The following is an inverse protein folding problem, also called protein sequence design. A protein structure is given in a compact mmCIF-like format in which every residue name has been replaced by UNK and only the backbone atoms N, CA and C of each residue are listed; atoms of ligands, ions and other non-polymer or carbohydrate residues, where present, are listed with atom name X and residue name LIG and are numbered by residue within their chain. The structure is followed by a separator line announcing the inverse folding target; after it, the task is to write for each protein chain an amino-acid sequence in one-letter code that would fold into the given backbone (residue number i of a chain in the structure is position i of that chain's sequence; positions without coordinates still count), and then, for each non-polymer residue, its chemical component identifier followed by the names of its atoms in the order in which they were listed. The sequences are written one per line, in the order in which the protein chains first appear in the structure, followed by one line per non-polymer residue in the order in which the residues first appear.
data_IF_865079436296
#
_entry.id   IF_865079436296
#
_cell.length_a   1.000
_cell.length_b   1.000
_cell.length_c   1.000
_cell.angle_alpha   90.00
_cell.angle_beta   90.00
_cell.angle_gamma   90.00
#
_symmetry.space_group_name_H-M   'P 1'
#
loop_
_entity.id
_entity.type
_entity.pdbx_description
1 polymer ?
#
# COMPACT_ATOMS: atom_id res chain seq x y z
N UNK A 1 -33.55 49.77 -17.31
CA UNK A 1 -32.36 49.82 -17.54
C UNK A 1 -32.23 48.53 -16.40
N UNK A 2 -32.69 47.31 -16.14
CA UNK A 2 -32.22 46.04 -15.67
C UNK A 2 -30.83 45.19 -15.80
N UNK A 3 -29.97 45.77 -14.28
CA UNK A 3 -29.11 44.99 -14.24
C UNK A 3 -28.97 43.70 -13.78
N UNK A 4 -28.26 42.86 -14.96
CA UNK A 4 -28.45 41.16 -14.45
C UNK A 4 -27.68 40.83 -13.71
N UNK A 5 -28.03 40.72 -12.52
CA UNK A 5 -26.60 40.48 -11.68
C UNK A 5 -25.73 39.53 -11.81
N UNK A 6 -24.77 39.35 -12.48
CA UNK A 6 -24.31 37.83 -12.66
C UNK A 6 -24.39 37.00 -11.80
N UNK A 7 -24.49 35.94 -10.96
CA UNK A 7 -24.59 34.97 -10.15
C UNK A 7 -23.20 34.26 -10.57
N UNK A 8 -22.43 34.53 -9.68
CA UNK A 8 -20.92 33.71 -9.94
C UNK A 8 -21.24 32.53 -9.35
N UNK A 9 -20.64 31.10 -10.29
CA UNK A 9 -21.11 29.61 -9.91
C UNK A 9 -20.33 29.55 -8.64
N UNK A 10 -21.36 29.20 -8.09
CA UNK A 10 -20.92 28.70 -6.69
C UNK A 10 -20.07 27.81 -6.60
N UNK A 11 -18.60 28.22 -5.84
CA UNK A 11 -17.51 27.25 -5.87
C UNK A 11 -17.89 25.99 -5.62
N UNK A 12 -18.21 24.95 -6.03
CA UNK A 12 -18.26 23.40 -5.79
C UNK A 12 -16.92 22.85 -4.85
N UNK A 13 -17.98 22.58 -3.85
CA UNK A 13 -16.86 22.28 -2.77
C UNK A 13 -16.03 21.21 -2.81
N UNK A 14 -14.92 21.29 -2.56
CA UNK A 14 -13.85 20.47 -3.11
C UNK A 14 -14.15 19.00 -1.80
N UNK A 15 -13.91 17.76 -2.54
CA UNK A 15 -14.81 16.69 -1.82
C UNK A 15 -13.07 15.76 -1.64
N UNK A 16 -11.71 16.24 -2.52
CA UNK A 16 -10.81 15.44 -2.32
C UNK A 16 -10.27 15.92 -0.99
N UNK A 17 -9.39 15.57 -0.79
CA UNK A 17 -7.66 16.10 0.37
C UNK A 17 -6.92 16.02 -0.80
N UNK A 18 -5.80 17.61 -0.60
CA UNK A 18 -5.10 18.07 -1.34
C UNK A 18 -3.97 18.43 -0.47
N UNK A 19 -2.84 17.71 -0.05
CA UNK A 19 -1.86 18.19 0.82
C UNK A 19 -0.44 18.19 0.25
N UNK A 20 0.42 19.22 0.62
CA UNK A 20 1.67 19.32 -0.10
C UNK A 20 2.79 19.98 1.19
N UNK A 21 3.85 18.99 1.55
CA UNK A 21 5.02 18.63 2.39
C UNK A 21 5.94 19.94 1.45
N UNK A 22 6.82 20.86 2.10
CA UNK A 22 7.75 21.41 2.22
C UNK A 22 8.99 20.67 2.40
N UNK A 23 8.76 19.51 2.38
CA UNK A 23 9.86 19.14 3.50
C UNK A 23 11.33 18.65 2.22
N UNK A 24 11.30 18.45 0.92
CA UNK A 24 12.11 18.91 -0.24
C UNK A 24 12.10 20.22 -0.71
N UNK A 25 11.88 21.22 0.08
CA UNK A 25 11.31 22.96 -1.06
C UNK A 25 13.00 23.09 -1.85
N UNK A 26 14.36 22.49 -0.60
CA UNK A 26 15.40 22.56 -1.86
C UNK A 26 15.75 21.88 -2.44
N UNK A 27 15.48 20.96 -2.74
CA UNK A 27 15.87 19.28 -4.00
C UNK A 27 14.73 20.33 -5.22
N UNK A 28 15.83 19.83 -6.90
CA UNK A 28 15.25 20.70 -7.93
C UNK A 28 14.22 19.57 -8.40
N UNK A 29 13.89 18.20 -7.53
CA UNK A 29 12.95 17.28 -7.93
C UNK A 29 11.33 17.69 -7.06
N UNK A 30 10.49 16.63 -7.54
CA UNK A 30 9.06 16.91 -6.82
C UNK A 30 8.62 15.41 -7.17
N UNK A 31 7.62 15.00 -6.04
CA UNK A 31 6.81 13.96 -6.03
C UNK A 31 5.20 14.30 -5.84
N UNK A 32 4.87 13.70 -7.31
CA UNK A 32 3.07 14.06 -6.75
C UNK A 32 2.83 12.04 -6.67
N UNK A 33 2.04 12.15 -5.89
CA UNK A 33 1.04 10.80 -5.46
C UNK A 33 -0.72 10.95 -5.16
N UNK A 34 -1.10 10.54 -5.93
CA UNK A 34 -2.43 10.34 -5.94
C UNK A 34 -2.93 8.79 -5.71
N UNK A 35 -3.71 9.07 -4.39
CA UNK A 35 -4.00 7.70 -3.67
C UNK A 35 -5.40 7.86 -4.25
N UNK A 36 -5.90 6.24 -4.54
CA UNK A 36 -7.49 6.02 -4.37
C UNK A 36 -7.78 4.92 -4.11
N UNK A 37 -8.52 4.92 -3.10
CA UNK A 37 -9.67 4.45 -2.11
C UNK A 37 -10.03 3.06 -3.09
N UNK A 38 -9.40 2.04 -3.44
CA UNK A 38 -9.77 1.35 -4.27
C UNK A 38 -8.96 0.15 -4.02
N UNK A 39 -7.89 -0.62 -3.08
CA UNK A 39 -6.87 -1.76 -3.55
C UNK A 39 -7.97 -2.89 -3.12
N UNK A 40 -6.97 -3.84 -3.24
CA UNK A 40 -7.99 -5.46 -3.33
C UNK A 40 -8.53 -5.55 -2.24
N UNK A 41 -8.73 -4.97 -1.18
CA UNK A 41 -9.77 -5.31 -0.15
C UNK A 41 -11.23 -4.94 -0.68
N UNK A 42 -11.41 -3.66 -1.60
CA UNK A 42 -12.33 -3.19 -2.33
C UNK A 42 -12.82 -4.05 -3.41
N UNK A 43 -11.84 -4.62 -3.97
CA UNK A 43 -12.73 -5.08 -5.28
C UNK A 43 -13.27 -6.06 -5.36
N UNK A 44 -14.14 -6.20 -6.08
CA UNK A 44 -15.31 -7.70 -6.02
C UNK A 44 -14.91 -8.79 -6.63
N UNK A 45 -13.35 -8.37 -7.57
CA UNK A 45 -13.01 -9.69 -7.82
C UNK A 45 -11.49 -9.47 -7.58
N UNK A 46 -11.19 -10.79 -6.98
CA UNK A 46 -9.88 -11.51 -7.07
C UNK A 46 -8.29 -11.03 -8.27
N UNK A 47 -7.57 -9.87 -8.25
CA UNK A 47 -6.59 -9.30 -8.97
C UNK A 47 -7.49 -8.10 -9.61
N UNK A 48 -8.89 -7.42 -9.13
CA UNK A 48 -9.33 -6.43 -10.34
C UNK A 48 -8.24 -5.22 -9.85
N UNK A 49 -7.99 -5.20 -9.34
CA UNK A 49 -7.53 -3.66 -8.46
C UNK A 49 -6.18 -3.23 -9.11
N UNK A 50 -5.64 -4.74 -9.00
CA UNK A 50 -4.14 -4.75 -10.05
C UNK A 50 -4.37 -4.64 -11.32
N UNK A 51 -5.07 -5.10 -11.65
CA UNK A 51 -5.26 -5.65 -13.12
C UNK A 51 -5.81 -3.31 -13.64
N UNK A 52 -6.66 -3.10 -13.06
CA UNK A 52 -6.86 -1.45 -13.23
C UNK A 52 -5.39 -0.18 -13.03
N UNK A 53 -4.53 -0.91 -12.07
CA UNK A 53 -3.87 -0.42 -11.72
C UNK A 53 -2.02 -0.38 -13.27
N UNK A 54 -2.30 -1.66 -13.39
CA UNK A 54 -1.49 -2.15 -14.99
C UNK A 54 -2.29 -0.66 -15.57
N UNK A 55 -3.39 -0.81 -16.09
CA UNK A 55 -4.31 -0.01 -17.12
C UNK A 55 -3.82 1.49 -17.15
N UNK A 56 -3.62 1.86 -15.78
CA UNK A 56 -3.02 3.49 -15.32
C UNK A 56 -1.86 3.19 -16.24
N UNK A 57 -1.94 4.59 -16.74
CA UNK A 57 -0.67 5.15 -17.73
C UNK A 57 -0.57 4.20 -19.26
N UNK A 58 -1.42 3.53 -19.58
CA UNK A 58 -2.20 2.80 -20.83
C UNK A 58 -2.67 4.33 -21.62
N UNK A 59 -3.16 3.67 -22.42
CA UNK A 59 -3.66 4.87 -23.54
C UNK A 59 -5.15 5.28 -23.03
N UNK A 60 -4.67 6.78 -23.31
CA UNK A 60 -5.70 7.94 -22.77
C UNK A 60 -6.96 8.31 -24.20
N UNK A 61 -7.74 9.36 -24.04
CA UNK A 61 -8.55 9.31 -24.55
C UNK A 61 -7.76 10.45 -25.75
N UNK A 62 -6.96 11.41 -25.22
CA UNK A 62 -5.98 12.25 -25.26
C UNK A 62 -4.75 12.15 -26.34
N UNK A 63 -4.10 10.90 -24.87
CA UNK A 63 -2.38 10.46 -25.64
C UNK A 63 -2.26 8.73 -25.85
N UNK A 64 -1.49 8.44 -26.74
CA UNK A 64 -1.09 6.78 -26.08
C UNK A 64 -0.50 6.56 -25.35
N UNK A 65 -0.45 5.53 -24.94
CA UNK A 65 0.80 5.23 -24.13
C UNK A 65 2.14 5.33 -23.98
N UNK A 66 2.45 5.21 -25.33
CA UNK A 66 3.84 5.38 -25.89
C UNK A 66 4.07 6.74 -25.64
N UNK A 67 3.18 7.54 -26.08
CA UNK A 67 3.21 8.94 -26.37
C UNK A 67 3.62 9.69 -24.89
N UNK A 68 2.92 9.19 -23.69
CA UNK A 68 2.67 9.24 -22.34
C UNK A 68 4.28 9.21 -21.44
N UNK A 69 4.79 8.18 -22.31
CA UNK A 69 6.20 7.56 -21.28
C UNK A 69 6.72 8.60 -21.80
N UNK A 70 6.94 8.84 -23.58
CA UNK A 70 7.91 9.76 -23.86
C UNK A 70 8.27 11.26 -23.27
N UNK A 71 6.56 11.82 -23.46
CA UNK A 71 6.75 12.74 -23.42
C UNK A 71 6.95 13.37 -21.54
N UNK A 72 6.82 12.19 -20.69
CA UNK A 72 7.81 12.72 -19.44
C UNK A 72 9.21 11.94 -19.37
N UNK A 73 9.29 11.37 -20.57
CA UNK A 73 11.47 10.94 -20.50
C UNK A 73 12.13 12.32 -20.64
N UNK A 74 10.97 13.26 -22.33
CA UNK A 74 11.77 14.26 -22.55
C UNK A 74 11.78 15.76 -21.06
N UNK A 75 10.63 14.95 -20.04
CA UNK A 75 10.51 16.06 -19.31
C UNK A 75 11.31 16.26 -17.79
N UNK A 76 11.95 14.81 -18.23
CA UNK A 76 12.87 14.07 -17.06
C UNK A 76 12.12 13.37 -15.60
N UNK A 77 10.76 13.17 -15.79
CA UNK A 77 10.36 12.73 -14.99
C UNK A 77 9.91 11.14 -15.07
N UNK A 78 9.19 10.20 -14.56
CA UNK A 78 9.09 8.99 -14.46
C UNK A 78 7.24 8.65 -13.47
N UNK A 79 6.78 8.00 -14.44
CA UNK A 79 5.12 7.84 -14.07
C UNK A 79 5.48 6.50 -13.73
N UNK A 80 4.42 6.13 -12.18
CA UNK A 80 4.84 4.49 -11.68
C UNK A 80 3.02 4.47 -11.78
N UNK A 81 2.92 3.39 -11.22
CA UNK A 81 1.26 2.86 -10.57
C UNK A 81 1.61 1.63 -9.96
N UNK A 82 1.70 1.89 -8.74
CA UNK A 82 0.89 0.51 -7.51
C UNK A 82 -0.35 0.28 -6.93
N UNK A 83 -0.11 -0.43 -6.70
CA UNK A 83 -1.87 -1.04 -5.96
C UNK A 83 -1.31 -2.15 -4.26
N UNK A 84 -2.19 -1.82 -3.56
CA UNK A 84 -2.21 -2.59 -2.14
C UNK A 84 -3.04 -2.95 -1.66
N UNK A 85 -3.20 -3.24 -0.59
CA UNK A 85 -4.52 -3.90 -0.25
C UNK A 85 -5.60 -2.87 0.12
N UNK A 86 -5.29 -1.28 0.31
CA UNK A 86 -6.47 -0.49 0.82
C UNK A 86 -5.96 0.65 -0.53
N UNK A 87 -4.95 0.96 -1.35
CA UNK A 87 -5.15 1.96 -2.04
C UNK A 87 -4.79 1.49 -3.75
N UNK A 88 -4.45 2.37 -5.31
CA UNK A 88 -4.14 2.22 -5.89
C UNK A 88 -3.46 3.36 -5.83
N UNK A 89 -2.21 3.45 -6.66
CA UNK A 89 -1.28 5.08 -5.91
C UNK A 89 -0.83 5.63 -7.01
N UNK A 90 -1.03 6.15 -8.27
CA UNK A 90 -0.56 7.04 -8.90
C UNK A 90 0.53 8.09 -8.62
N UNK A 91 1.56 7.33 -9.22
CA UNK A 91 2.64 8.37 -8.43
C UNK A 91 3.55 9.07 -9.91
N UNK A 92 4.25 10.44 -9.60
CA UNK A 92 5.03 10.44 -10.87
C UNK A 92 6.39 11.76 -9.93
N UNK A 93 7.54 11.24 -10.49
CA UNK A 93 8.98 11.87 -9.80
C UNK A 93 9.37 12.61 -11.57
N UNK A 94 9.63 14.19 -11.01
CA UNK A 94 9.74 15.04 -12.06
C UNK A 94 10.32 16.28 -11.02
N UNK A 95 10.77 17.31 -12.43
CA UNK A 95 11.36 18.22 -12.12
C UNK A 95 10.12 19.73 -11.70
N UNK A 96 10.06 20.44 -10.36
CA UNK A 96 9.06 21.23 -10.17
C UNK A 96 8.56 22.06 -11.34
N UNK A 97 9.45 22.35 -12.32
CA UNK A 97 8.59 23.40 -13.27
C UNK A 97 7.77 22.54 -14.09
N UNK A 98 7.97 21.41 -13.94
CA UNK A 98 6.77 19.78 -15.03
C UNK A 98 5.77 19.60 -14.11
N UNK A 99 5.26 20.34 -12.67
CA UNK A 99 3.86 20.11 -12.15
C UNK A 99 2.92 20.16 -12.95
N UNK A 100 2.50 21.25 -14.08
CA UNK A 100 1.06 21.52 -14.69
C UNK A 100 0.97 20.29 -15.52
N UNK A 101 2.08 19.71 -15.81
CA UNK A 101 2.47 18.31 -16.94
C UNK A 101 1.72 17.22 -15.96
N UNK A 102 2.20 16.96 -15.20
CA UNK A 102 2.18 15.32 -14.36
C UNK A 102 1.00 15.97 -13.46
N UNK A 103 0.36 16.74 -12.93
CA UNK A 103 -1.08 17.18 -12.71
C UNK A 103 -2.18 16.33 -13.71
N UNK A 104 -2.00 17.29 -15.11
CA UNK A 104 -2.57 17.09 -16.20
C UNK A 104 -2.92 15.62 -16.70
N UNK A 105 -0.94 15.07 -16.78
CA UNK A 105 -1.20 13.73 -17.46
C UNK A 105 -2.00 12.31 -15.95
N UNK A 106 -2.00 12.79 -14.87
CA UNK A 106 -2.70 11.48 -14.10
C UNK A 106 -3.59 12.37 -13.95
N UNK A 107 -4.15 13.55 -14.01
CA UNK A 107 -5.78 13.66 -14.03
C UNK A 107 -6.24 12.99 -14.94
N UNK A 108 -5.60 12.72 -16.24
CA UNK A 108 -6.34 12.04 -17.49
C UNK A 108 -6.50 11.00 -17.66
N UNK A 109 -5.44 10.02 -16.79
CA UNK A 109 -5.07 8.54 -16.51
C UNK A 109 -6.42 8.25 -15.68
N UNK A 110 -6.91 9.00 -14.96
CA UNK A 110 -7.94 9.42 -13.73
C UNK A 110 -9.44 9.31 -14.90
N UNK A 111 -9.58 10.21 -15.35
CA UNK A 111 -11.17 10.46 -16.23
C UNK A 111 -10.87 9.70 -17.49
N UNK A 112 -9.99 9.78 -18.55
CA UNK A 112 -9.73 9.84 -20.19
C UNK A 112 -9.40 8.40 -20.14
N UNK A 113 -8.75 7.59 -19.36
CA UNK A 113 -8.41 5.99 -20.14
C UNK A 113 -9.16 5.48 -21.00
N UNK A 114 -8.46 5.00 -21.95
CA UNK A 114 -9.62 3.98 -22.89
C UNK A 114 -10.12 2.75 -22.79
N UNK A 115 -9.31 2.27 -22.03
CA UNK A 115 -9.40 0.56 -21.81
C UNK A 115 -9.95 0.05 -22.84
N UNK A 116 -8.43 -0.29 -23.88
CA UNK A 116 -8.71 -0.66 -25.03
C UNK A 116 -8.65 -2.41 -25.33
N UNK A 117 -9.42 -3.09 -25.41
CA UNK A 117 -9.43 -4.86 -25.29
C UNK A 117 -7.90 -5.00 -25.59
N UNK A 118 -6.85 -4.71 -26.71
CA UNK A 118 -5.93 -5.14 -27.16
C UNK A 118 -4.91 -4.83 -26.11
N UNK A 119 -4.84 -3.70 -25.43
CA UNK A 119 -3.80 -3.40 -24.24
C UNK A 119 -4.53 -4.54 -23.03
N UNK A 120 -5.39 -4.72 -22.72
CA UNK A 120 -5.93 -5.60 -21.76
C UNK A 120 -4.70 -7.18 -22.12
N UNK A 121 -4.71 -7.42 -23.43
CA UNK A 121 -4.07 -8.62 -23.77
C UNK A 121 -2.42 -8.50 -24.22
N UNK A 122 -2.05 -7.47 -24.57
CA UNK A 122 -1.00 -7.47 -25.12
C UNK A 122 -0.19 -6.73 -24.33
N UNK A 123 -0.53 -6.11 -22.99
CA UNK A 123 0.15 -5.18 -22.18
C UNK A 123 0.31 -5.18 -20.96
N UNK A 124 -1.23 -5.55 -20.64
CA UNK A 124 -2.00 -5.37 -18.87
C UNK A 124 -1.58 -6.71 -18.36
N UNK A 125 -2.28 -7.93 -19.35
CA UNK A 125 -2.25 -9.03 -18.54
C UNK A 125 -0.78 -9.65 -18.34
N UNK A 126 -0.11 -9.51 -19.53
CA UNK A 126 1.35 -9.84 -19.65
C UNK A 126 2.34 -9.28 -18.10
N UNK A 127 2.16 -8.33 -18.54
CA UNK A 127 2.66 -7.40 -17.15
C UNK A 127 2.01 -7.83 -15.66
N UNK A 128 0.97 -7.95 -15.68
CA UNK A 128 -0.09 -8.56 -14.41
C UNK A 128 0.88 -9.65 -14.16
N UNK A 129 0.84 -10.51 -15.07
CA UNK A 129 1.83 -12.01 -14.85
C UNK A 129 2.91 -11.96 -14.63
N UNK A 130 3.71 -11.23 -15.37
CA UNK A 130 4.71 -11.16 -14.37
C UNK A 130 5.47 -10.49 -13.44
N UNK A 131 4.24 -9.83 -12.83
CA UNK A 131 4.41 -9.43 -11.49
C UNK A 131 4.29 -10.37 -10.59
N UNK A 132 2.87 -11.27 -10.95
CA UNK A 132 2.82 -12.28 -10.07
C UNK A 132 4.00 -13.34 -9.97
N UNK A 133 4.94 -13.26 -11.03
CA UNK A 133 6.55 -14.36 -11.17
C UNK A 133 7.06 -14.12 -10.36
N UNK A 134 7.51 -12.42 -10.40
CA UNK A 134 8.57 -11.90 -9.11
C UNK A 134 7.68 -12.03 -8.13
N UNK A 135 6.84 -11.67 -7.57
CA UNK A 135 6.36 -12.01 -6.32
C UNK A 135 6.41 -13.44 -6.03
N UNK A 136 5.81 -14.47 -6.72
CA UNK A 136 5.84 -15.53 -6.19
C UNK A 136 7.80 -16.29 -6.13
N UNK A 137 7.98 -16.02 -6.79
CA UNK A 137 9.35 -15.93 -6.67
C UNK A 137 10.66 -15.64 -5.23
N UNK A 138 9.76 -15.01 -5.28
CA UNK A 138 10.45 -14.12 -2.97
C UNK A 138 9.44 -14.73 -2.37
N UNK A 139 10.51 -16.04 -1.49
CA UNK A 139 9.68 -16.98 -0.36
C UNK A 139 9.21 -15.65 0.83
N UNK A 140 9.53 -15.16 0.92
CA UNK A 140 8.90 -13.58 2.03
C UNK A 140 7.72 -13.48 1.35
N UNK A 141 7.48 -12.94 0.52
CA UNK A 141 6.03 -12.17 -0.05
C UNK A 141 4.93 -13.16 -0.58
N UNK A 142 5.73 -14.80 -0.64
CA UNK A 142 4.84 -15.59 -0.54
C UNK A 142 3.99 -15.74 0.72
N UNK A 143 4.91 -15.70 1.75
CA UNK A 143 4.93 -15.89 3.24
C UNK A 143 3.65 -14.51 3.36
N UNK A 144 3.88 -13.31 3.10
CA UNK A 144 3.12 -12.49 3.28
C UNK A 144 1.84 -12.59 2.78
N UNK A 145 1.64 -13.12 1.26
CA UNK A 145 0.35 -13.55 1.40
C UNK A 145 -0.46 -14.09 2.26
N UNK A 146 0.22 -15.03 2.08
CA UNK A 146 -0.11 -16.21 3.31
C UNK A 146 -0.60 -16.36 4.26
N UNK A 147 0.33 -14.98 5.50
CA UNK A 147 -0.08 -14.79 6.77
C UNK A 147 -1.13 -13.82 6.38
N UNK A 148 -1.41 -12.61 5.27
CA UNK A 148 -2.93 -12.15 5.44
C UNK A 148 -4.21 -12.96 5.10
N UNK A 149 -3.83 -14.07 4.24
CA UNK A 149 -4.93 -15.06 4.33
C UNK A 149 -5.01 -15.89 5.41
N UNK A 150 -3.96 -15.76 6.25
CA UNK A 150 -4.38 -16.81 7.38
C UNK A 150 -5.28 -15.86 9.47
N UNK A 151 -4.43 -14.43 8.73
CA UNK A 151 -5.08 -13.25 9.41
C UNK A 151 -6.54 -12.97 9.42
N UNK A 152 -6.84 -13.36 8.40
CA UNK A 152 -8.25 -12.54 7.83
C UNK A 152 -8.85 -13.05 6.83
N UNK A 153 -8.66 -14.38 6.35
CA UNK A 153 -9.61 -15.48 5.36
C UNK A 153 -9.09 -14.88 4.51
N UNK A 154 -10.71 -15.30 3.39
CA UNK A 154 -10.46 -15.16 2.18
C UNK A 154 -11.25 -13.89 1.55
N UNK A 155 -11.23 -12.85 2.79
CA UNK A 155 -12.03 -11.70 2.81
C UNK A 155 -11.33 -10.51 2.91
N UNK A 156 -11.72 -9.29 2.39
CA UNK A 156 -11.56 -8.42 2.88
C UNK A 156 -9.74 -8.11 2.52
N UNK A 157 -9.03 -7.86 3.81
CA UNK A 157 -7.39 -7.59 4.05
C UNK A 157 -6.94 -8.78 3.38
N UNK A 158 -7.64 -10.10 3.23
CA UNK A 158 -7.25 -11.61 3.24
C UNK A 158 -6.91 -11.55 1.80
N UNK A 159 -7.81 -10.72 1.17
CA UNK A 159 -7.40 -11.51 -0.58
C UNK A 159 -6.53 -11.10 -0.75
N UNK A 160 -5.78 -11.57 -2.03
CA UNK A 160 -4.60 -11.74 -2.65
C UNK A 160 -4.66 -10.16 -3.27
N UNK A 161 -3.29 -9.01 -3.71
CA UNK A 161 -3.10 -8.25 -4.06
C UNK A 161 -2.84 -8.30 -5.83
N UNK A 162 -2.45 -9.53 -6.24
CA UNK A 162 -1.94 -9.69 -7.20
C UNK A 162 -2.81 -10.22 -7.98
N UNK A 163 -3.19 -10.41 -9.53
CA UNK A 163 -3.55 -11.06 -10.54
C UNK A 163 -3.53 -12.68 -10.46
N UNK A 164 -4.14 -13.90 -10.31
CA UNK A 164 -3.25 -15.06 -10.50
C UNK A 164 -3.65 -15.48 -11.43
N UNK A 165 -5.08 -14.58 -11.82
CA UNK A 165 -5.46 -15.67 -13.56
C UNK A 165 -6.72 -16.67 -13.15
N UNK A 166 -7.20 -16.76 -11.53
CA UNK A 166 -8.05 -18.22 -11.25
C UNK A 166 -9.42 -17.23 -11.60
N UNK A 167 -9.53 -16.47 -10.70
CA UNK A 167 -10.75 -15.90 -11.03
C UNK A 167 -10.71 -14.69 -12.81
N UNK A 168 -11.87 -15.25 -13.14
CA UNK A 168 -12.22 -14.58 -14.82
C UNK A 168 -12.53 -12.98 -14.43
N UNK A 169 -11.98 -12.25 -15.01
CA UNK A 169 -11.95 -10.62 -14.90
C UNK A 169 -11.97 -10.06 -16.65
N UNK A 170 -13.03 -9.56 -16.70
CA UNK A 170 -13.38 -9.39 -17.83
C UNK A 170 -13.21 -7.56 -18.23
N UNK A 171 -13.00 -7.15 -19.56
CA UNK A 171 -12.40 -5.35 -19.55
C UNK A 171 -13.85 -4.41 -18.66
N UNK A 172 -14.79 -5.08 -19.29
CA UNK A 172 -16.21 -4.28 -18.21
C UNK A 172 -16.14 -4.31 -16.66
N UNK A 173 -15.27 -5.64 -15.97
CA UNK A 173 -15.53 -5.66 -14.84
C UNK A 173 -14.66 -4.14 -14.67
N UNK A 174 -13.29 -4.41 -14.69
CA UNK A 174 -12.24 -3.00 -14.90
C UNK A 174 -12.96 -2.03 -15.06
N UNK A 175 -13.52 -1.58 -15.92
CA UNK A 175 -14.24 -0.60 -16.39
C UNK A 175 -15.31 0.15 -15.60
N UNK A 176 -15.98 -1.12 -14.85
CA UNK A 176 -16.90 -0.61 -13.82
C UNK A 176 -16.28 -0.73 -12.45
N UNK A 177 -15.09 -1.34 -12.18
CA UNK A 177 -14.26 -1.03 -11.08
C UNK A 177 -13.57 0.55 -11.18
N UNK A 178 -13.36 0.65 -12.61
CA UNK A 178 -12.50 2.04 -12.53
C UNK A 178 -13.91 3.47 -11.95
N UNK A 179 -15.07 3.13 -12.57
CA UNK A 179 -16.13 4.23 -12.60
C UNK A 179 -16.33 4.15 -10.93
N UNK A 180 -16.46 2.97 -9.98
CA UNK A 180 -16.61 2.81 -8.79
C UNK A 180 -15.76 3.95 -7.93
N UNK A 181 -14.26 3.73 -7.81
CA UNK A 181 -13.12 3.73 -7.32
C UNK A 181 -12.34 5.21 -8.16
N UNK A 182 -12.30 5.91 -9.05
CA UNK A 182 -12.24 7.12 -9.72
C UNK A 182 -12.93 7.95 -9.47
N UNK A 183 -12.80 8.38 -8.41
CA UNK A 183 -14.59 9.53 -7.94
C UNK A 183 -13.63 10.50 -6.54
N UNK A 184 -14.21 11.69 -6.87
CA UNK A 184 -13.97 12.60 -5.42
C UNK A 184 -13.35 12.73 -4.72
N UNK A 185 -14.78 11.39 -3.91
CA UNK A 185 -14.47 11.13 -2.35
C UNK A 185 -13.59 10.14 -2.17
N UNK A 186 -12.97 9.50 -2.88
CA UNK A 186 -12.17 8.13 -3.22
C UNK A 186 -10.35 8.35 -3.09
N UNK A 187 -10.08 10.10 -3.52
CA UNK A 187 -9.17 10.44 -4.12
C UNK A 187 -8.19 11.37 -3.34
N UNK A 188 -6.83 11.41 -2.98
CA UNK A 188 -6.22 11.83 -1.61
C UNK A 188 -4.90 12.38 -2.68
N UNK A 189 -4.50 13.40 -3.03
CA UNK A 189 -3.78 14.22 -3.65
C UNK A 189 -2.56 14.74 -2.43
N UNK A 190 -1.17 14.07 -2.51
CA UNK A 190 0.12 14.32 -2.32
C UNK A 190 1.03 14.85 -2.55
N UNK A 191 1.68 15.82 -2.54
CA UNK A 191 3.01 16.19 -3.03
C UNK A 191 3.97 16.90 -2.23
N UNK A 192 5.51 16.27 -2.89
CA UNK A 192 6.34 16.84 -2.05
C UNK A 192 7.13 17.66 -2.74
N UNK A 193 7.93 18.57 -1.92
CA UNK A 193 9.00 19.33 -3.13
C UNK A 193 8.54 20.66 -3.78
N UNK A 194 6.84 20.79 -3.81
CA UNK A 194 5.87 21.96 -4.28
C UNK A 194 4.46 22.72 -2.99
N UNK A 195 4.78 24.31 -3.68
CA UNK A 195 3.91 24.91 -3.00
C UNK A 195 2.96 24.43 -2.80
N UNK A 196 1.98 24.33 -1.93
CA UNK A 196 0.48 23.99 -1.19
C UNK A 196 -0.50 25.06 -2.34
N UNK A 197 0.27 25.98 -2.87
CA UNK A 197 -0.71 27.13 -2.90
C UNK A 197 -0.74 26.58 -4.70
N UNK A 198 0.41 26.42 -5.25
CA UNK A 198 0.39 25.62 -6.39
C UNK A 198 -0.25 24.64 -7.03
N UNK A 199 -0.16 23.57 -6.37
CA UNK A 199 -0.99 22.48 -6.35
C UNK A 199 -2.24 22.70 -6.30
N UNK A 200 -2.98 23.00 -4.82
CA UNK A 200 -4.16 23.01 -5.03
C UNK A 200 -4.78 23.98 -6.50
N UNK A 201 -4.08 25.52 -7.28
CA UNK A 201 -4.29 25.78 -8.37
C UNK A 201 -4.34 24.66 -9.24
N UNK A 202 -3.13 23.73 -9.60
CA UNK A 202 -3.25 23.29 -10.93
C UNK A 202 -4.18 21.96 -10.82
N UNK A 203 -4.29 21.63 -9.70
CA UNK A 203 -5.44 20.75 -9.77
C UNK A 203 -6.85 21.04 -9.77
N UNK A 204 -7.18 22.23 -9.21
CA UNK A 204 -8.13 22.84 -9.30
C UNK A 204 -8.62 23.10 -10.70
N UNK A 205 -7.64 23.30 -12.02
CA UNK A 205 -8.09 23.67 -12.88
C UNK A 205 -7.86 22.42 -13.55
N UNK A 206 -7.30 21.31 -13.43
CA UNK A 206 -7.13 20.17 -14.28
C UNK A 206 -8.55 19.29 -14.20
N UNK A 207 -8.66 17.90 -14.67
CA UNK A 207 -9.72 16.91 -15.23
C UNK A 207 -10.06 16.27 -13.82
N UNK A 208 -9.07 16.64 -12.50
CA UNK A 208 -9.50 15.79 -11.07
C UNK A 208 -10.69 16.46 -10.39
N UNK A 209 -10.81 18.01 -11.07
CA UNK A 209 -11.94 18.73 -10.49
C UNK A 209 -13.64 18.58 -11.54
N UNK A 210 -12.98 17.83 -12.54
CA UNK A 210 -14.47 16.94 -13.40
C UNK A 210 -14.60 15.57 -12.86
N UNK A 211 -14.08 14.67 -12.19
CA UNK A 211 -14.07 13.52 -12.23
C UNK A 211 -15.70 13.61 -11.14
N UNK A 212 -16.41 12.37 -11.55
CA UNK A 212 -18.19 11.84 -10.38
C UNK A 212 -17.58 12.55 -8.94
N UNK A 213 -18.44 12.98 -8.66
CA UNK A 213 -18.33 13.20 -6.94
C UNK A 213 -18.75 11.82 -6.53
N UNK A 214 -19.19 10.88 -6.67
CA UNK A 214 -19.15 9.30 -6.24
C UNK A 214 -19.72 9.71 -4.69
N UNK A 215 -19.76 8.10 -4.51
CA UNK A 215 -19.48 8.47 -2.69
C UNK A 215 -18.30 7.46 -2.10
N UNK A 216 -18.06 8.35 -0.69
CA UNK A 216 -16.47 7.64 -0.35
C UNK A 216 -17.07 5.93 -0.26
N UNK A 217 -15.95 5.10 -0.77
CA UNK A 217 -16.23 3.65 -0.38
C UNK A 217 -16.14 3.30 1.23
N UNK A 218 -17.32 3.19 1.13
CA UNK A 218 -17.77 2.84 2.67
C UNK A 218 -16.25 1.93 3.33
N UNK A 219 -15.71 2.25 4.17
CA UNK A 219 -14.98 1.01 5.48
C UNK A 219 -15.73 0.32 5.50
N UNK A 220 -15.09 -0.70 4.58
CA UNK A 220 -15.44 -2.27 4.80
C UNK A 220 -15.70 -2.10 6.57
N UNK A 221 -16.31 -3.74 6.97
CA UNK A 221 -16.53 -3.60 8.50
C UNK A 221 -15.35 -3.73 9.25
N UNK A 222 -15.48 -3.99 10.02
CA UNK A 222 -13.81 -3.69 10.88
C UNK A 222 -12.71 -5.26 10.37
N UNK A 223 -11.89 -5.46 10.24
CA UNK A 223 -11.24 -6.58 9.79
C UNK A 223 -11.23 -7.65 11.26
N UNK A 224 -11.67 -8.61 10.92
CA UNK A 224 -11.89 -9.27 11.81
C UNK A 224 -10.92 -10.58 12.10
N UNK A 225 -9.50 -10.39 12.90
CA UNK A 225 -8.68 -11.40 12.91
C UNK A 225 -8.58 -12.37 13.33
N UNK A 226 -8.17 -13.73 13.12
CA UNK A 226 -8.26 -14.87 13.43
C UNK A 226 -6.50 -15.51 13.47
N UNK A 227 -6.70 -16.61 14.52
CA UNK A 227 -5.02 -16.97 14.57
C UNK A 227 -4.98 -18.50 13.49
N UNK A 228 -4.78 -18.44 12.36
CA UNK A 228 -4.48 -19.14 11.45
C UNK A 228 -3.98 -19.48 10.97
N UNK A 229 -3.53 -20.44 10.36
CA UNK A 229 -1.91 -20.96 9.94
C UNK A 229 -2.35 -21.55 8.39
N UNK A 230 -0.82 -21.09 7.80
CA UNK A 230 -1.21 -21.44 6.49
C UNK A 230 0.46 -21.88 5.83
N UNK A 231 0.37 -22.91 5.47
CA UNK A 231 1.77 -24.04 4.84
C UNK A 231 1.78 -24.14 3.38
N UNK A 232 3.13 -23.93 2.89
CA UNK A 232 3.18 -23.86 1.44
C UNK A 232 4.32 -24.48 0.85
N UNK A 233 4.44 -25.73 0.26
CA UNK A 233 5.64 -26.80 0.15
C UNK A 233 6.41 -26.13 -1.07
N UNK A 234 7.05 -25.32 -0.95
CA UNK A 234 8.19 -24.50 -2.11
C UNK A 234 9.60 -25.18 -2.22
N UNK A 235 9.91 -24.96 -3.24
CA UNK A 235 11.61 -25.18 -3.24
C UNK A 235 12.43 -23.93 -3.20
N UNK A 236 13.46 -23.73 -2.49
CA UNK A 236 14.49 -22.61 -2.15
C UNK A 236 14.45 -22.29 -1.20
N UNK A 237 14.51 -21.17 -0.28
CA UNK A 237 14.65 -20.94 1.20
C UNK A 237 13.56 -20.70 1.59
N UNK A 238 13.31 -21.30 3.15
CA UNK A 238 12.55 -21.81 4.00
C UNK A 238 12.19 -19.91 4.80
N UNK A 239 10.80 -20.23 4.77
CA UNK A 239 10.57 -18.83 5.79
C UNK A 239 9.37 -19.29 6.63
N UNK A 240 9.37 -18.62 7.87
CA UNK A 240 8.55 -18.93 9.31
C UNK A 240 8.26 -17.44 9.05
N UNK A 241 6.67 -17.27 9.30
CA UNK A 241 6.49 -15.44 9.47
C UNK A 241 5.23 -15.89 10.45
N UNK A 242 5.74 -14.74 11.32
CA UNK A 242 4.08 -14.44 12.49
C UNK A 242 3.21 -13.05 12.32
N UNK A 243 2.07 -13.13 12.14
CA UNK A 243 1.39 -12.08 11.81
C UNK A 243 0.19 -11.46 13.72
N UNK A 244 1.30 -10.88 13.91
CA UNK A 244 0.58 -10.00 15.04
C UNK A 244 -0.82 -8.34 14.53
N UNK A 245 -1.95 -8.80 14.72
CA UNK A 245 -2.88 -8.22 14.39
C UNK A 245 -3.17 -7.16 15.39
N UNK A 246 -3.28 -5.56 14.98
CA UNK A 246 -3.98 -4.62 16.01
C UNK A 246 -5.50 -4.52 15.85
N UNK A 247 -6.14 -4.91 16.38
CA UNK A 247 -7.54 -4.78 16.48
C UNK A 247 -8.08 -3.31 16.67
N UNK A 248 -6.99 -2.45 17.39
CA UNK A 248 -8.13 -1.35 18.05
C UNK A 248 -6.52 -0.43 17.23
N UNK A 249 -6.92 1.05 17.21
CA UNK A 249 -6.29 1.95 17.09
C UNK A 249 -4.96 2.32 18.29
N UNK A 250 -5.73 1.73 19.30
CA UNK A 250 -4.82 1.83 21.07
C UNK A 250 -3.15 0.79 20.62
N UNK A 251 -3.11 0.18 20.06
CA UNK A 251 -2.32 -1.06 19.97
C UNK A 251 -1.51 -0.21 18.79
N UNK A 252 -1.74 0.77 17.87
CA UNK A 252 -1.06 0.61 16.40
C UNK A 252 0.31 1.20 17.20
N UNK A 253 0.65 2.27 18.28
CA UNK A 253 2.25 2.63 18.57
C UNK A 253 2.61 1.72 19.61
N UNK A 254 2.25 0.78 19.67
CA UNK A 254 2.55 -0.29 20.97
C UNK A 254 3.50 -1.57 19.74
N UNK A 255 2.96 -1.82 18.35
CA UNK A 255 3.31 -2.30 17.20
C UNK A 255 4.55 -2.13 16.78
N UNK A 256 4.49 -0.37 16.53
CA UNK A 256 5.20 0.14 16.11
C UNK A 256 6.79 0.57 16.76
N UNK A 257 6.37 0.44 17.70
CA UNK A 257 7.47 0.35 18.63
C UNK A 257 7.90 -0.83 19.22
N UNK A 258 7.43 -2.13 18.78
CA UNK A 258 7.60 -3.57 19.08
C UNK A 258 8.34 -3.53 17.61
N UNK A 259 8.20 -3.02 16.00
CA UNK A 259 8.58 -3.16 15.10
C UNK A 259 10.48 -2.37 15.15
N UNK A 260 10.61 -1.11 15.55
CA UNK A 260 11.28 -0.60 16.15
C UNK A 260 12.79 -1.48 17.14
N UNK A 261 11.55 -1.96 18.13
CA UNK A 261 12.77 -2.80 18.99
C UNK A 261 13.63 -4.16 18.16
N UNK A 262 12.28 -4.40 17.69
CA UNK A 262 13.02 -6.42 16.81
C UNK A 262 14.09 -6.02 16.09
N UNK A 263 13.73 -4.99 15.10
CA UNK A 263 14.85 -4.64 13.97
C UNK A 263 16.13 -3.79 14.62
N UNK A 264 16.34 -3.35 16.32
CA UNK A 264 17.76 -3.03 16.70
C UNK A 264 18.38 -3.47 17.39
N UNK A 265 19.37 -3.05 17.02
CA UNK A 265 20.49 -4.09 18.30
C UNK A 265 20.12 -4.22 19.42
N UNK A 266 18.89 -3.57 20.15
CA UNK A 266 18.55 -3.24 21.46
C UNK A 266 17.74 -5.06 21.89
N UNK A 267 17.34 -6.12 20.63
CA UNK A 267 16.76 -7.01 20.74
C UNK A 267 18.13 -8.42 20.77
N UNK A 268 18.55 -9.17 21.67
CA UNK A 268 19.25 -9.86 21.53
C UNK A 268 19.35 -10.93 20.00
N UNK A 269 18.28 -11.10 19.73
CA UNK A 269 17.83 -12.23 18.73
C UNK A 269 17.57 -11.29 17.14
N UNK A 270 18.36 -10.38 17.11
CA UNK A 270 17.82 -9.41 16.01
C UNK A 270 17.97 -10.01 14.51
N UNK A 271 19.63 -10.64 14.85
CA UNK A 271 20.03 -10.83 13.53
C UNK A 271 19.29 -12.52 13.09
N UNK A 272 18.26 -13.03 13.55
CA UNK A 272 17.56 -14.17 13.64
C UNK A 272 16.09 -13.80 12.79
N UNK A 273 16.27 -12.48 12.76
CA UNK A 273 14.97 -12.15 11.61
C UNK A 273 15.50 -11.27 10.58
N UNK A 274 15.04 -11.73 9.45
CA UNK A 274 14.91 -11.27 8.01
C UNK A 274 14.71 -9.53 7.65
N UNK A 275 12.97 -9.59 8.31
CA UNK A 275 12.17 -8.42 8.32
C UNK A 275 11.20 -8.42 9.09
N UNK A 276 11.12 -7.10 9.53
CA UNK A 276 9.71 -7.22 10.07
C UNK A 276 8.76 -5.95 9.71
N UNK A 277 7.89 -6.45 9.13
CA UNK A 277 6.78 -5.04 8.39
C UNK A 277 5.95 -4.68 9.70
N UNK A 278 5.29 -3.22 9.46
CA UNK A 278 3.97 -2.84 10.00
C UNK A 278 2.59 -2.19 8.95
N UNK A 279 1.84 -2.79 9.01
CA UNK A 279 0.93 -1.94 7.59
C UNK A 279 -0.32 -1.56 8.68
N UNK A 280 -0.60 -0.07 8.42
CA UNK A 280 -1.71 0.79 8.86
C UNK A 280 -2.64 0.28 8.30
N UNK A 281 -4.02 -0.18 8.45
CA UNK A 281 -5.45 -0.04 7.51
C UNK A 281 -6.31 1.27 8.39
N UNK A 282 -6.70 2.19 7.32
CA UNK A 282 -7.26 3.26 8.12
C UNK A 282 -7.70 3.68 8.97
N UNK A 283 -6.13 3.54 9.87
CA UNK A 283 -5.82 3.90 11.06
C UNK A 283 -6.29 3.76 12.15
N UNK A 284 -7.25 2.77 12.04
CA UNK A 284 -8.11 2.28 13.32
C UNK A 284 -7.23 0.45 13.49
N UNK A 285 -6.78 -0.06 12.66
CA UNK A 285 -6.22 -1.71 12.34
C UNK A 285 -4.86 -1.35 12.24
N UNK A 286 -4.42 -2.77 12.21
CA UNK A 286 -2.98 -2.72 11.73
C UNK A 286 -2.18 -4.30 11.84
N UNK A 287 -1.08 -4.56 10.90
CA UNK A 287 -0.63 -5.75 10.89
C UNK A 287 0.72 -5.76 11.05
N UNK A 288 1.66 -6.52 12.15
CA UNK A 288 3.23 -6.65 12.32
C UNK A 288 3.19 -7.70 11.63
N UNK A 289 3.74 -8.07 10.85
CA UNK A 289 4.38 -9.52 10.28
C UNK A 289 6.21 -9.43 10.55
N UNK A 290 6.06 -10.56 10.83
CA UNK A 290 7.88 -10.46 11.23
C UNK A 290 7.88 -12.24 10.31
N UNK A 291 9.52 -11.78 10.01
CA UNK A 291 9.52 -13.15 9.41
C UNK A 291 11.14 -13.44 9.24
N UNK A 292 11.04 -14.89 9.63
CA UNK A 292 12.25 -15.22 9.86
C UNK A 292 13.23 -16.39 8.51
N UNK A 293 13.94 -16.32 7.38
CA UNK A 293 14.41 -16.66 6.14
C UNK A 293 16.04 -17.65 6.53
N UNK A 294 15.95 -18.60 6.30
CA UNK A 294 16.61 -19.15 6.23
C UNK A 294 17.03 -20.25 4.69
N UNK A 295 17.92 -20.79 4.50
CA UNK A 295 18.21 -22.27 3.78
C UNK A 295 18.27 -23.88 4.09
N UNK A 296 18.26 -23.55 5.66
CA UNK A 296 18.43 -24.73 6.55
C UNK A 296 16.78 -24.57 6.84
N UNK A 297 15.93 -25.39 7.30
CA UNK A 297 14.56 -25.32 7.90
C UNK A 297 14.85 -25.54 9.30
N UNK A 298 15.54 -26.36 9.61
CA UNK A 298 16.05 -26.71 11.32
C UNK A 298 16.29 -25.33 11.83
N UNK A 299 16.92 -24.13 11.23
CA UNK A 299 17.39 -23.18 12.08
C UNK A 299 16.45 -21.88 12.03
N UNK A 300 15.66 -22.46 11.17
CA UNK A 300 14.63 -21.16 11.03
C UNK A 300 13.66 -21.69 11.63
N UNK A 301 12.85 -23.18 12.25
CA UNK A 301 12.38 -23.68 13.32
C UNK A 301 12.81 -23.15 14.52
N UNK A 302 14.26 -23.28 15.15
CA UNK A 302 14.71 -22.54 15.87
C UNK A 302 14.38 -21.55 16.42
N UNK A 303 14.66 -20.86 15.16
CA UNK A 303 15.10 -19.02 15.71
C UNK A 303 13.89 -18.74 15.66
N UNK A 304 12.38 -19.27 14.96
CA UNK A 304 11.15 -18.47 15.33
C UNK A 304 10.85 -18.77 16.27
N UNK A 305 11.03 -20.44 16.76
CA UNK A 305 10.46 -20.87 17.59
C UNK A 305 10.78 -19.72 19.40
N UNK A 306 12.59 -19.90 19.03
CA UNK A 306 13.57 -18.60 20.51
C UNK A 306 12.16 -17.61 19.77
N UNK A 307 12.23 -16.71 19.03
CA UNK A 307 11.09 -15.49 18.68
C UNK A 307 9.92 -15.58 19.61
N UNK A 308 9.40 -16.49 18.85
CA UNK A 308 8.22 -16.32 19.56
C UNK A 308 8.06 -16.77 21.20
N UNK A 309 8.96 -17.55 21.86
CA UNK A 309 9.05 -17.56 23.05
C UNK A 309 9.44 -16.75 23.47
N UNK A 310 10.23 -15.23 23.33
CA UNK A 310 10.90 -14.35 23.63
C UNK A 310 9.43 -13.27 23.80
N UNK A 311 8.82 -13.19 22.67
CA UNK A 311 7.64 -12.19 22.83
C UNK A 311 6.32 -12.70 23.43
N UNK A 312 6.13 -14.28 23.91
CA UNK A 312 5.41 -14.75 24.67
C UNK A 312 6.00 -15.04 26.13
N UNK A 313 7.10 -14.49 26.68
CA UNK A 313 7.76 -13.87 27.65
C UNK A 313 7.40 -13.03 28.06
N UNK A 314 7.12 -11.89 27.03
CA UNK A 314 7.07 -10.75 27.33
C UNK A 314 8.27 -9.34 27.26
N UNK A 315 7.95 -8.80 26.24
CA UNK A 315 9.58 -7.97 25.79
C UNK A 315 8.90 -6.44 26.73
N UNK A 316 10.32 -6.22 27.12
CA UNK A 316 10.27 -4.06 27.57
C UNK A 316 10.82 -3.50 26.39
N UNK A 317 9.85 -3.12 25.50
CA UNK A 317 10.04 -2.21 24.28
C UNK A 317 10.05 -0.74 24.44
N UNK A 318 10.18 -0.44 25.63
CA UNK A 318 10.25 1.25 26.08
C UNK A 318 11.60 2.19 25.93
N UNK A 319 12.88 1.03 25.49
CA UNK A 319 14.01 2.24 25.54
C UNK A 319 13.92 2.06 23.53
N UNK A 320 13.02 1.65 22.71
CA UNK A 320 12.79 1.55 21.43
C UNK A 320 12.08 2.86 20.82
N UNK A 321 11.62 3.33 22.35
CA UNK A 321 10.36 4.41 21.29
C UNK A 321 10.87 5.87 20.63
N UNK A 322 12.56 6.02 21.00
CA UNK A 322 12.87 7.01 20.19
C UNK A 322 13.98 6.62 19.17
N UNK A 323 13.99 5.49 18.51
CA UNK A 323 14.23 4.82 17.65
C UNK A 323 12.76 4.62 16.88
N UNK A 324 11.54 4.25 17.28
CA UNK A 324 10.55 4.60 16.73
C UNK A 324 9.64 5.94 16.01
N UNK A 325 9.84 6.75 16.52
CA UNK A 325 10.29 8.20 16.48
C UNK A 325 10.47 8.58 15.42
N UNK A 326 12.11 8.39 15.36
CA UNK A 326 13.13 8.84 14.15
C UNK A 326 12.71 7.33 12.84
N UNK A 327 12.32 6.54 13.03
CA UNK A 327 11.39 5.33 11.70
C UNK A 327 10.91 6.45 10.97
N UNK A 328 10.06 6.76 12.10
CA UNK A 328 8.72 7.79 12.12
C UNK A 328 8.79 9.14 10.85
N UNK A 329 9.84 9.85 11.67
CA UNK A 329 10.36 11.13 11.42
C UNK A 329 11.13 10.92 10.08
N UNK A 330 11.87 9.81 9.64
CA UNK A 330 12.34 9.19 8.50
C UNK A 330 11.16 8.72 7.34
N UNK A 331 10.93 8.27 7.63
CA UNK A 331 9.37 7.63 6.51
C UNK A 331 8.69 9.03 6.28
N UNK A 332 8.17 9.97 6.89
CA UNK A 332 7.58 11.38 6.72
C UNK A 332 7.92 12.11 5.92
N UNK A 333 9.85 12.23 5.91
CA UNK A 333 10.54 13.05 5.03
C UNK A 333 10.71 11.98 3.35
N UNK A 334 10.42 11.00 3.49
CA UNK A 334 10.64 9.80 2.08
C UNK A 334 9.54 10.13 1.38
N UNK A 335 8.01 10.11 1.94
CA UNK A 335 7.24 9.57 1.72
C UNK A 335 6.32 11.21 1.50
N UNK A 336 5.32 11.09 0.02
CA UNK A 336 4.57 12.20 -0.10
C UNK A 336 3.32 11.36 0.40
N UNK A 337 3.05 11.11 1.00
CA UNK A 337 2.11 10.53 2.17
C UNK A 337 2.15 10.65 3.70
N UNK A 338 1.34 11.86 4.15
CA UNK A 338 1.93 11.94 5.28
C UNK A 338 1.59 10.61 6.23
N UNK A 339 2.99 10.14 7.05
CA UNK A 339 2.87 9.70 8.08
C UNK A 339 2.17 10.37 9.74
N UNK A 340 1.21 9.14 10.51
CA UNK A 340 1.06 9.76 11.18
C UNK A 340 1.66 9.86 12.56
N UNK A 341 1.78 10.52 13.34
CA UNK A 341 2.00 11.19 14.47
C UNK A 341 1.93 10.28 15.62
N UNK A 342 2.90 9.51 16.08
CA UNK A 342 3.21 8.56 17.27
C UNK A 342 2.52 8.67 18.67
N UNK A 343 1.71 8.42 19.12
CA UNK A 343 1.54 8.69 20.62
C UNK A 343 1.92 7.70 21.80
N UNK A 344 3.06 7.73 22.30
CA UNK A 344 4.12 6.67 23.04
C UNK A 344 4.07 6.83 24.38
N UNK A 345 3.59 8.05 24.51
CA UNK A 345 3.46 7.93 26.33
C UNK A 345 3.20 6.16 26.80
N UNK A 346 2.41 5.82 26.52
CA UNK A 346 1.25 4.82 27.79
C UNK A 346 2.55 3.57 26.79
N UNK A 347 3.60 3.11 25.97
CA UNK A 347 4.11 2.33 25.72
C UNK A 347 4.97 1.78 26.79
N UNK A 348 5.19 0.75 27.07
CA UNK A 348 6.00 -0.18 28.03
C UNK A 348 6.74 -1.48 27.47
N UNK A 349 5.47 -2.34 27.79
CA UNK A 349 5.86 -3.64 27.49
C UNK A 349 4.99 -4.34 26.60
N UNK A 350 5.36 -5.51 25.79
CA UNK A 350 4.54 -5.79 24.86
C UNK A 350 4.57 -7.55 25.33
N UNK A 351 3.68 -7.91 25.36
CA UNK A 351 3.66 -9.77 25.53
C UNK A 351 2.48 -10.17 24.37
N UNK A 352 3.41 -11.38 23.55
CA UNK A 352 1.97 -11.81 22.65
C UNK A 352 0.93 -12.13 23.19
N UNK A 353 0.00 -12.17 22.02
CA UNK A 353 -1.59 -12.61 22.47
C UNK A 353 -1.64 -13.56 21.14
N UNK A 354 -3.04 -13.08 20.61
CA UNK A 354 -3.26 -14.17 19.60
C UNK A 354 -2.51 -13.73 18.13
N UNK A 355 -1.87 -13.95 17.52
CA UNK A 355 -0.98 -14.71 16.39
C UNK A 355 -1.50 -15.56 15.08
N UNK A 356 -1.36 -15.34 13.73
CA UNK A 356 -1.64 -16.28 13.02
C UNK A 356 0.09 -16.18 12.11
N UNK A 357 0.40 -17.60 11.56
CA UNK A 357 1.09 -18.11 11.18
C UNK A 357 0.97 -18.90 9.72
N UNK A 358 2.84 -18.68 9.07
CA UNK A 358 2.36 -19.17 7.75
C UNK A 358 3.99 -19.57 7.55
N UNK A 359 4.28 -20.98 7.23
CA UNK A 359 5.48 -21.62 6.94
C UNK A 359 5.65 -21.56 5.09
N UNK A 360 6.70 -21.37 4.76
CA UNK A 360 7.34 -21.42 3.44
C UNK A 360 8.20 -22.46 3.08
N UNK A 361 8.19 -23.24 2.43
CA UNK A 361 9.44 -23.78 1.94
C UNK A 361 9.30 -25.32 2.27
N UNK A 362 10.14 -26.24 3.12
CA UNK A 362 10.03 -27.47 3.43
C UNK A 362 9.66 -27.32 4.78
N UNK A 363 8.05 -27.51 4.57
CA UNK A 363 7.31 -27.23 5.94
C UNK A 363 7.17 -28.56 6.45
N UNK A 364 7.97 -29.89 6.66
CA UNK A 364 7.69 -30.89 7.42
C UNK A 364 8.54 -30.56 8.38
N UNK A 365 9.68 -29.44 8.13
CA UNK A 365 10.53 -29.59 9.45
C UNK A 365 10.40 -27.98 10.38
N UNK A 366 9.34 -27.28 9.45
CA UNK A 366 8.96 -25.99 10.09
C UNK A 366 8.31 -26.23 10.86
N UNK A 367 8.11 -25.50 12.30
CA UNK A 367 7.01 -26.09 13.22
C UNK A 367 5.52 -25.67 12.90
N UNK A 368 4.81 -26.25 13.81
CA UNK A 368 3.17 -25.94 13.78
C UNK A 368 2.76 -24.69 14.59
N UNK A 369 1.88 -24.08 14.36
CA UNK A 369 1.92 -22.67 15.36
C UNK A 369 1.57 -22.95 16.61
N UNK A 370 0.38 -24.17 17.07
CA UNK A 370 0.60 -24.71 17.85
C UNK A 370 2.03 -25.33 19.12
N UNK A 371 2.93 -25.50 18.53
CA UNK A 371 4.41 -25.89 18.74
C UNK A 371 5.23 -24.62 19.23
N UNK A 372 4.45 -23.34 18.58
CA UNK A 372 4.99 -21.98 18.71
C UNK A 372 4.84 -21.33 20.08
#
# INVERSE_FOLDING_TARGET
MLSAARTLPQRAVRRYTVVASAAAAAAPTATLAVRVHGGARYADKDGLAHLLSRFNFQSTGDKSALRLVRESELLGGALRSSVDREYITLQATFLKESLPYYVNAIASVLYKTSFKPHELVESVGPAAAYDLAVATSDPVKVAEDALYAATYRSAGLGRPVLFDGVEQVTLDDIKQYANKVYTQENIEIFATGVEERDLKRFVGESLINTLPKGSAIKEAAAPKAFAGEVRIRAHGPNVAAVAIPAESAAQIPELQVLKAYLTSPLYANADAIERVAFDSFSGTHGLLSLYVKGADASAVSANIKKVVADLKAGLDIAPAKELAQVDAALAAQQSAVPVEQLALDKVAKFKLGKFAYSAVGDVTQLPYRDEL
#
